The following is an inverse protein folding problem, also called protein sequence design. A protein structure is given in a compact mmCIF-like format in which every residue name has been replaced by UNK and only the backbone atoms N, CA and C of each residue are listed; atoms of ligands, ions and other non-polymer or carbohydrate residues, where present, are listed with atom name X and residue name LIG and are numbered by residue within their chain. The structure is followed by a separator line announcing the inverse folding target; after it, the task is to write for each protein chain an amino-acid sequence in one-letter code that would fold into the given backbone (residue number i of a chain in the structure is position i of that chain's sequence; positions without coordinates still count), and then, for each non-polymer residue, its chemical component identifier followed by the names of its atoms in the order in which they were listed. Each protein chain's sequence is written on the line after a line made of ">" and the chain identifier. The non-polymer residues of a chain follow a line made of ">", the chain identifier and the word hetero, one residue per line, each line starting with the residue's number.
data_IF_405509453975
#
_entry.id   IF_405509453975
#
_cell.length_a   1.000
_cell.length_b   1.000
_cell.length_c   1.000
_cell.angle_alpha   90.00
_cell.angle_beta   90.00
_cell.angle_gamma   90.00
#
_symmetry.space_group_name_H-M   'P 1'
#
loop_
_entity.id
_entity.type
_entity.pdbx_description
1 polymer ?
#
# COMPACT_ATOMS: atom_id res chain seq x y z
N UNK A 1 11.18 61.16 -68.70
CA UNK A 1 9.90 60.31 -67.78
C UNK A 1 10.45 59.22 -68.73
N UNK A 2 10.81 58.46 -67.86
CA UNK A 2 11.46 57.19 -68.33
C UNK A 2 10.33 55.69 -67.11
N UNK A 3 9.85 54.95 -67.99
CA UNK A 3 9.40 53.79 -67.35
C UNK A 3 10.67 52.44 -66.11
N UNK A 4 9.52 52.24 -65.59
CA UNK A 4 9.93 50.65 -64.81
C UNK A 4 11.72 50.28 -64.40
N UNK A 5 11.32 50.16 -62.94
CA UNK A 5 11.89 48.46 -62.38
C UNK A 5 11.80 48.87 -60.83
N UNK A 6 11.10 47.00 -60.88
CA UNK A 6 11.38 46.37 -59.98
C UNK A 6 11.53 46.94 -58.09
N UNK A 7 10.59 46.70 -57.42
CA UNK A 7 11.14 45.69 -56.14
C UNK A 7 9.84 45.06 -55.60
N UNK A 8 9.46 43.44 -56.23
CA UNK A 8 9.28 42.26 -55.43
C UNK A 8 10.03 42.89 -53.92
N UNK A 9 9.61 43.23 -53.21
CA UNK A 9 10.21 42.57 -51.57
C UNK A 9 9.37 41.46 -51.15
N UNK A 10 9.89 40.14 -51.33
CA UNK A 10 10.04 39.12 -50.78
C UNK A 10 10.69 39.08 -49.63
N UNK A 11 9.85 38.68 -48.65
CA UNK A 11 10.21 38.65 -47.17
C UNK A 11 9.70 37.11 -46.25
N UNK A 12 10.31 36.23 -47.05
CA UNK A 12 10.05 35.13 -46.09
C UNK A 12 10.65 34.68 -44.87
N UNK A 13 9.80 35.15 -43.94
CA UNK A 13 10.28 34.94 -42.80
C UNK A 13 9.83 34.24 -42.13
N UNK A 14 10.85 33.35 -41.40
CA UNK A 14 10.54 31.75 -41.12
C UNK A 14 9.44 31.60 -39.86
N UNK A 15 8.85 30.78 -39.80
CA UNK A 15 7.89 30.10 -39.10
C UNK A 15 9.11 29.21 -38.25
N UNK A 16 9.94 29.88 -37.15
CA UNK A 16 10.59 28.66 -36.28
C UNK A 16 9.59 28.68 -35.43
N UNK A 17 9.36 26.97 -35.78
CA UNK A 17 8.18 26.20 -35.20
C UNK A 17 8.96 25.30 -33.80
N UNK A 18 9.01 26.31 -32.74
CA UNK A 18 9.37 25.85 -30.90
C UNK A 18 8.75 25.14 -30.97
N UNK A 19 9.33 23.39 -31.53
CA UNK A 19 8.77 22.10 -30.72
C UNK A 19 9.59 22.71 -29.38
N UNK A 20 8.35 22.91 -28.50
CA UNK A 20 8.82 22.73 -27.47
C UNK A 20 8.68 21.31 -26.94
N UNK A 21 10.04 20.65 -26.45
CA UNK A 21 10.13 19.28 -26.30
C UNK A 21 9.30 19.19 -24.73
N UNK A 22 8.48 18.33 -25.44
CA UNK A 22 7.74 18.05 -23.98
C UNK A 22 8.55 17.33 -23.12
N UNK A 23 9.58 18.07 -21.72
CA UNK A 23 10.21 16.87 -21.33
C UNK A 23 9.67 16.18 -20.28
N UNK A 24 9.54 15.05 -20.84
CA UNK A 24 8.96 13.59 -19.38
C UNK A 24 9.68 14.35 -18.24
N UNK A 25 8.92 14.75 -17.32
CA UNK A 25 9.64 14.90 -15.95
C UNK A 25 9.61 13.92 -15.57
N UNK A 26 11.01 13.03 -15.29
CA UNK A 26 11.56 12.40 -14.39
C UNK A 26 11.19 12.82 -13.14
N UNK A 27 10.14 12.22 -12.36
CA UNK A 27 9.95 12.78 -11.50
C UNK A 27 10.83 12.26 -10.01
N UNK A 28 12.16 12.62 -9.73
CA UNK A 28 12.65 12.13 -9.14
C UNK A 28 13.05 13.00 -8.15
N UNK A 29 12.66 12.17 -7.00
CA UNK A 29 12.41 12.60 -5.37
C UNK A 29 13.69 12.72 -4.54
N UNK A 30 14.94 13.50 -5.57
CA UNK A 30 16.27 13.48 -5.13
C UNK A 30 16.09 14.33 -3.52
N UNK A 31 17.27 13.75 -2.59
CA UNK A 31 17.09 14.49 -1.13
C UNK A 31 18.25 15.23 -1.32
N UNK A 32 18.24 16.26 -0.54
CA UNK A 32 19.23 17.14 -0.01
C UNK A 32 19.18 17.06 1.73
N UNK A 33 20.70 17.37 2.05
CA UNK A 33 20.35 17.42 3.63
C UNK A 33 20.46 19.02 4.34
N UNK A 34 19.77 19.50 5.03
CA UNK A 34 19.38 20.08 5.91
C UNK A 34 19.84 19.45 7.37
N UNK A 35 20.51 19.95 8.18
CA UNK A 35 20.98 19.54 9.74
C UNK A 35 20.61 18.64 9.77
N UNK A 36 19.97 17.33 10.25
CA UNK A 36 19.83 15.90 10.33
C UNK A 36 18.97 15.12 9.65
N UNK A 37 17.91 16.03 8.71
CA UNK A 37 16.55 16.17 7.79
C UNK A 37 17.20 15.99 6.48
N UNK A 38 16.58 14.80 5.67
CA UNK A 38 16.38 15.07 4.02
C UNK A 38 15.40 15.44 3.88
N UNK A 39 16.07 16.64 2.48
CA UNK A 39 14.76 17.39 2.52
C UNK A 39 14.33 16.95 0.80
N UNK A 40 13.16 16.94 0.37
CA UNK A 40 12.94 16.76 -1.33
C UNK A 40 12.58 18.56 -1.42
N UNK A 41 12.58 18.47 -2.39
CA UNK A 41 12.26 19.57 -3.53
C UNK A 41 10.21 19.86 -3.37
N UNK A 42 9.53 20.65 -3.58
CA UNK A 42 8.11 20.42 -4.10
C UNK A 42 7.77 20.29 -5.56
N UNK A 43 9.25 19.78 -6.59
CA UNK A 43 8.58 18.78 -7.34
C UNK A 43 8.42 17.83 -7.45
N UNK A 44 8.84 17.32 -5.64
CA UNK A 44 8.46 15.32 -5.68
C UNK A 44 7.44 15.20 -5.95
N UNK A 45 7.31 14.33 -6.71
CA UNK A 45 5.18 13.74 -6.69
C UNK A 45 5.03 12.86 -5.36
N UNK A 46 4.43 13.32 -4.58
CA UNK A 46 3.33 12.70 -3.40
C UNK A 46 1.72 12.50 -3.58
N UNK A 47 1.40 12.95 -4.88
CA UNK A 47 -0.10 12.79 -5.19
C UNK A 47 -1.06 13.36 -4.44
N UNK A 48 -2.17 12.20 -4.45
CA UNK A 48 -3.23 12.52 -3.41
C UNK A 48 -3.07 11.98 -1.98
N UNK A 49 -4.06 12.76 -1.11
CA UNK A 49 -4.46 12.40 0.26
C UNK A 49 -5.73 11.17 -0.06
N UNK A 50 -5.59 9.69 0.56
CA UNK A 50 -6.42 8.86 0.10
C UNK A 50 -7.78 9.08 1.45
N UNK A 51 -7.60 9.59 2.87
CA UNK A 51 -8.30 10.26 3.42
C UNK A 51 -9.16 8.87 4.03
N UNK A 52 -8.46 7.79 4.50
CA UNK A 52 -9.71 6.53 4.48
C UNK A 52 -10.43 5.96 3.72
N UNK A 53 -9.60 6.55 2.37
CA UNK A 53 -10.66 5.50 0.90
C UNK A 53 -9.51 4.51 1.01
N UNK A 54 -10.28 3.16 0.33
CA UNK A 54 -8.80 2.31 0.03
C UNK A 54 -8.53 2.98 -1.82
N UNK A 55 -7.04 3.05 -1.99
CA UNK A 55 -6.80 3.13 -3.02
C UNK A 55 -7.24 2.08 -4.03
N UNK A 56 -7.00 2.52 -5.67
CA UNK A 56 -7.78 1.21 -6.59
C UNK A 56 -6.57 0.44 -6.84
N UNK A 57 -5.74 0.20 -6.60
CA UNK A 57 -4.24 -0.16 -6.77
C UNK A 57 -4.01 0.02 -5.52
N UNK A 58 -3.59 -1.24 -5.25
CA UNK A 58 -2.58 -1.65 -3.58
C UNK A 58 -1.17 -1.85 -3.48
N UNK A 59 -0.89 -1.84 -5.05
CA UNK A 59 0.29 -1.22 -5.52
C UNK A 59 1.03 0.16 -5.94
N UNK A 60 1.65 0.37 -5.57
CA UNK A 60 1.92 2.27 -5.91
C UNK A 60 3.02 2.58 -5.54
N UNK A 61 2.91 4.34 -5.43
CA UNK A 61 3.68 5.04 -4.49
C UNK A 61 3.16 5.98 -3.31
N UNK A 62 3.24 5.03 -2.35
CA UNK A 62 2.83 5.58 -0.89
C UNK A 62 3.18 6.68 -0.32
N UNK A 63 2.63 7.80 0.45
CA UNK A 63 4.08 8.32 1.08
C UNK A 63 2.63 8.35 2.33
N UNK A 64 3.25 8.11 3.81
CA UNK A 64 2.43 8.59 4.92
C UNK A 64 2.88 9.95 5.70
N UNK A 65 1.67 11.14 5.25
CA UNK A 65 1.87 12.14 5.49
C UNK A 65 2.03 12.59 7.49
N UNK A 66 2.70 12.42 8.03
CA UNK A 66 2.50 13.12 9.20
C UNK A 66 2.63 14.40 10.03
N UNK A 67 2.19 15.51 8.66
CA UNK A 67 2.29 17.18 9.30
C UNK A 67 2.54 17.79 8.51
N UNK A 68 2.32 19.07 8.57
CA UNK A 68 2.89 20.32 7.91
C UNK A 68 3.49 21.27 8.91
N UNK A 69 4.34 21.91 8.75
CA UNK A 69 5.17 22.49 9.71
C UNK A 69 5.85 23.54 9.23
N UNK A 70 6.05 24.53 10.55
CA UNK A 70 6.36 25.72 9.67
C UNK A 70 8.06 25.76 9.85
N UNK A 71 8.86 24.78 10.48
CA UNK A 71 10.22 25.24 10.88
C UNK A 71 10.55 23.28 10.80
N UNK A 72 11.49 22.74 10.63
CA UNK A 72 12.27 21.59 10.94
C UNK A 72 11.76 21.08 12.50
N UNK A 73 11.59 19.64 12.71
CA UNK A 73 12.00 19.73 13.87
C UNK A 73 13.27 19.67 14.73
N UNK A 74 13.54 19.93 15.77
CA UNK A 74 14.81 19.69 16.49
C UNK A 74 15.27 17.71 16.50
N UNK A 75 16.56 17.78 16.38
CA UNK A 75 16.97 15.90 16.14
C UNK A 75 16.42 15.18 16.98
N UNK A 76 16.07 15.33 18.02
CA UNK A 76 15.26 14.59 18.96
C UNK A 76 13.98 13.69 18.97
N UNK A 77 13.15 14.62 17.43
CA UNK A 77 12.29 13.91 16.85
C UNK A 77 12.26 12.82 16.34
N UNK A 78 12.95 12.53 15.54
CA UNK A 78 13.27 10.93 14.76
C UNK A 78 13.59 9.79 15.68
N UNK A 79 13.77 9.93 17.31
CA UNK A 79 14.22 9.31 17.92
C UNK A 79 12.58 8.91 19.06
N UNK A 80 11.55 9.93 19.07
CA UNK A 80 10.63 9.71 19.39
C UNK A 80 9.42 8.82 18.52
N UNK A 81 9.99 8.62 16.99
CA UNK A 81 9.41 7.92 16.68
C UNK A 81 9.58 5.67 16.68
N UNK A 82 9.52 5.36 17.92
CA UNK A 82 9.91 4.00 18.16
C UNK A 82 9.53 2.84 17.47
N UNK A 83 8.71 3.30 16.35
CA UNK A 83 8.06 1.67 15.94
C UNK A 83 8.05 2.24 14.25
N UNK A 84 8.93 3.33 13.48
CA UNK A 84 9.57 3.16 11.63
C UNK A 84 10.43 2.23 11.84
N UNK A 85 10.96 1.09 11.14
CA UNK A 85 11.63 0.38 10.86
C UNK A 85 12.61 0.77 10.00
N UNK A 86 12.72 2.04 9.34
CA UNK A 86 13.25 2.33 8.51
C UNK A 86 13.00 3.69 8.92
N UNK A 87 14.15 4.81 9.78
CA UNK A 87 13.76 6.15 9.65
C UNK A 87 14.53 6.90 8.35
N UNK A 88 15.62 6.65 7.91
CA UNK A 88 15.49 7.21 6.95
C UNK A 88 14.51 7.24 5.93
N UNK A 89 13.41 6.63 6.01
CA UNK A 89 12.06 6.86 5.30
C UNK A 89 11.83 8.37 5.80
N UNK A 90 11.93 9.15 6.80
CA UNK A 90 11.22 10.28 7.19
C UNK A 90 12.14 11.34 5.96
N UNK A 91 11.51 12.26 5.52
CA UNK A 91 11.78 13.31 4.46
C UNK A 91 10.97 14.09 4.74
N UNK A 92 11.47 15.48 4.56
CA UNK A 92 10.33 16.90 4.42
C UNK A 92 10.19 17.81 3.26
N UNK A 93 9.49 17.66 2.60
CA UNK A 93 9.34 18.41 1.23
C UNK A 93 9.05 19.68 1.96
N UNK A 94 9.63 20.69 0.96
CA UNK A 94 10.20 22.03 1.11
C UNK A 94 8.71 22.95 0.38
N UNK A 95 7.85 23.18 0.84
CA UNK A 95 6.94 23.80 -0.13
C UNK A 95 7.03 25.30 0.61
N UNK A 96 7.16 26.31 -0.60
CA UNK A 96 7.76 27.66 0.08
C UNK A 96 8.37 27.53 1.59
N UNK A 97 7.68 28.48 2.43
CA UNK A 97 7.59 28.60 3.95
C UNK A 97 7.86 26.99 4.62
N UNK A 98 6.76 26.45 4.23
CA UNK A 98 6.29 25.45 5.03
C UNK A 98 7.44 24.24 4.18
N UNK A 99 7.43 23.17 5.97
CA UNK A 99 8.14 21.54 5.48
C UNK A 99 6.85 20.73 5.92
N UNK A 100 6.44 20.15 4.97
CA UNK A 100 5.03 18.12 4.99
C UNK A 100 6.49 17.00 4.82
N UNK A 101 5.91 16.67 6.43
CA UNK A 101 6.32 16.05 7.13
C UNK A 101 6.11 14.51 6.03
N UNK A 102 6.80 13.67 5.55
CA UNK A 102 6.64 12.35 4.67
C UNK A 102 7.52 11.37 5.56
N UNK A 103 6.39 9.95 4.90
CA UNK A 103 7.47 8.52 6.07
C UNK A 103 7.17 8.06 3.93
N UNK A 104 8.06 7.71 3.80
CA UNK A 104 8.24 6.55 2.35
C UNK A 104 8.98 7.25 1.24
N UNK A 105 9.22 6.65 0.33
CA UNK A 105 7.95 6.14 -0.23
C UNK A 105 7.85 4.45 -0.41
N UNK A 106 6.78 4.16 -0.11
CA UNK A 106 5.87 2.66 0.09
C UNK A 106 5.57 2.37 -1.31
N UNK A 107 6.30 0.93 -1.60
CA UNK A 107 5.48 0.23 -2.93
C UNK A 107 3.97 -0.08 -2.58
N UNK A 108 3.79 -0.89 -1.84
CA UNK A 108 2.46 -1.30 -1.01
C UNK A 108 1.76 -0.45 0.47
N UNK A 109 0.26 -0.30 -0.50
CA UNK A 109 -0.40 0.71 0.65
C UNK A 109 -0.49 -0.19 2.42
N UNK A 110 -0.49 -1.32 1.76
CA UNK A 110 0.17 -1.97 3.70
C UNK A 110 0.91 -1.71 4.47
N UNK A 111 1.89 -1.43 3.68
CA UNK A 111 3.07 -0.61 4.15
C UNK A 111 2.79 0.53 5.03
N UNK A 112 2.21 1.33 3.70
CA UNK A 112 1.92 2.81 4.25
C UNK A 112 0.60 2.80 5.31
N UNK A 113 -0.05 1.45 5.49
CA UNK A 113 -1.14 1.44 6.53
C UNK A 113 -0.47 1.58 8.10
N UNK A 114 0.27 0.57 8.17
CA UNK A 114 1.06 0.47 9.04
C UNK A 114 2.72 1.28 9.64
N UNK A 115 2.79 2.03 8.58
CA UNK A 115 3.45 2.92 8.95
C UNK A 115 2.72 4.22 9.97
N UNK A 116 1.49 4.53 9.02
CA UNK A 116 1.19 5.63 9.21
C UNK A 116 -0.33 5.08 10.79
N UNK A 117 -0.25 3.67 11.17
CA UNK A 117 -1.20 3.54 12.24
C UNK A 117 0.61 3.53 13.77
N UNK A 118 1.35 3.42 13.02
CA UNK A 118 2.62 3.53 14.25
C UNK A 118 2.61 5.26 14.72
N UNK A 119 2.59 5.67 13.51
CA UNK A 119 2.61 7.41 13.50
C UNK A 119 1.55 8.08 14.50
N UNK A 120 0.64 7.36 14.56
CA UNK A 120 -0.76 7.74 14.89
C UNK A 120 -1.04 7.54 16.63
N UNK A 121 0.30 6.04 17.11
CA UNK A 121 0.40 6.02 18.33
C UNK A 121 0.96 7.27 19.07
N UNK A 122 1.62 8.19 18.53
CA UNK A 122 1.83 9.70 18.69
C UNK A 122 0.45 10.62 18.71
N UNK A 123 1.08 11.13 20.05
CA UNK A 123 -0.33 12.28 19.72
C UNK A 123 -0.20 13.43 19.07
N UNK A 124 0.93 13.58 18.72
CA UNK A 124 1.41 15.16 17.90
C UNK A 124 0.98 15.16 16.30
N UNK A 125 1.08 13.17 16.38
CA UNK A 125 0.78 12.62 14.75
C UNK A 125 -0.72 11.74 14.37
N UNK A 126 -1.30 11.91 15.10
CA UNK A 126 -2.86 11.04 15.53
C UNK A 126 -3.33 11.70 13.89
N UNK A 127 -2.90 12.85 13.42
CA UNK A 127 -3.90 13.21 12.33
C UNK A 127 -2.62 12.39 10.92
N UNK A 128 -2.06 11.74 11.13
CA UNK A 128 -1.18 11.00 9.64
C UNK A 128 -1.93 10.31 9.04
N UNK A 129 -1.80 10.46 7.72
CA UNK A 129 -2.44 10.02 6.72
C UNK A 129 -2.18 9.47 4.96
N UNK A 130 -2.10 8.62 4.43
CA UNK A 130 -1.78 7.87 3.50
C UNK A 130 -2.24 8.62 2.01
N UNK A 131 -1.17 9.15 1.38
CA UNK A 131 -1.39 9.66 0.15
C UNK A 131 -0.70 8.52 -1.15
N UNK A 132 -1.39 8.62 -2.89
CA UNK A 132 -1.31 7.58 -3.76
C UNK A 132 -0.45 8.81 -4.57
N UNK A 133 0.77 8.23 -4.59
CA UNK A 133 1.83 9.79 -5.98
C UNK A 133 1.29 9.48 -7.62
N UNK A 134 0.69 8.14 -7.94
CA UNK A 134 0.44 7.93 -9.04
C UNK A 134 -1.06 8.60 -9.20
N UNK A 135 -1.47 9.10 -8.40
CA UNK A 135 -2.90 10.37 -8.38
C UNK A 135 -2.63 11.90 -8.79
N UNK A 136 -2.73 12.18 -9.80
CA UNK A 136 -2.19 13.16 -10.17
C UNK A 136 -2.91 14.10 -9.20
N UNK A 137 -2.49 15.63 -8.57
CA UNK A 137 -2.89 16.35 -8.21
C UNK A 137 -4.07 17.65 -8.82
N UNK A 138 -4.75 16.84 -9.27
CA UNK A 138 -5.40 17.97 -9.89
C UNK A 138 -6.28 19.34 -9.06
N UNK A 139 -5.65 20.30 -9.45
CA UNK A 139 -5.89 21.54 -8.65
C UNK A 139 -7.46 21.77 -8.36
N UNK A 140 -7.63 22.65 -7.21
CA UNK A 140 -8.94 23.01 -6.96
C UNK A 140 -9.91 22.84 -7.95
N UNK A 141 -11.52 22.29 -7.84
CA UNK A 141 -12.40 22.90 -7.95
C UNK A 141 -13.52 22.52 -6.85
N UNK A 142 -14.08 23.93 -6.65
CA UNK A 142 -15.22 23.75 -5.37
C UNK A 142 -16.73 23.52 -6.15
N UNK A 143 -16.70 22.47 -4.80
CA UNK A 143 -18.38 21.76 -5.05
C UNK A 143 -19.11 21.92 -3.48
N UNK A 144 -19.10 23.18 -3.37
CA UNK A 144 -20.62 23.06 -2.28
C UNK A 144 -21.39 22.64 -2.64
N UNK A 145 -21.87 22.08 -1.41
CA UNK A 145 -23.43 21.52 -1.12
C UNK A 145 -23.51 20.84 0.08
N UNK A 146 -23.56 21.29 1.28
CA UNK A 146 -25.06 21.02 2.24
C UNK A 146 -25.96 20.61 1.52
N UNK A 147 -27.29 20.81 2.33
CA UNK A 147 -27.48 20.57 3.57
C UNK A 147 -28.26 19.30 4.02
N UNK A 148 -27.71 18.79 5.49
CA UNK A 148 -28.39 18.10 6.48
C UNK A 148 -29.65 17.73 6.43
N UNK A 149 -30.08 16.56 6.71
CA UNK A 149 -31.39 16.64 7.43
C UNK A 149 -31.44 14.92 7.88
N UNK A 150 -31.32 14.86 9.38
CA UNK A 150 -31.91 14.25 10.52
C UNK A 150 -32.52 12.24 10.17
N UNK A 151 -31.57 11.81 11.14
CA UNK A 151 -32.02 10.69 11.82
C UNK A 151 -33.67 10.30 11.92
N UNK A 152 -33.87 9.04 11.69
CA UNK A 152 -34.82 8.39 12.63
C UNK A 152 -34.86 7.22 12.72
N UNK A 153 -33.87 6.64 13.86
CA UNK A 153 -34.23 4.72 14.62
C UNK A 153 -36.10 4.69 14.64
N UNK A 154 -36.19 3.26 14.01
CA UNK A 154 -36.81 2.30 14.99
C UNK A 154 -37.21 1.17 13.96
N UNK A 155 -37.25 0.04 14.78
CA UNK A 155 -37.90 -1.22 13.86
C UNK A 155 -37.24 -2.47 14.83
N UNK A 156 -37.21 -2.72 16.02
CA UNK A 156 -37.71 -4.29 16.63
C UNK A 156 -38.43 -5.21 15.68
N UNK A 157 -37.82 -6.48 15.90
CA UNK A 157 -37.72 -7.59 16.72
C UNK A 157 -37.41 -8.90 15.87
N UNK A 158 -36.31 -9.61 16.90
CA UNK A 158 -36.09 -11.28 16.63
C UNK A 158 -36.47 -12.25 15.38
N UNK A 159 -35.96 -12.48 15.32
CA UNK A 159 -35.22 -14.17 14.10
C UNK A 159 -34.01 -14.87 14.52
N UNK A 160 -34.32 -15.67 15.37
CA UNK A 160 -33.14 -16.34 16.27
C UNK A 160 -32.80 -17.39 14.46
N UNK A 161 -31.57 -17.36 14.04
CA UNK A 161 -31.43 -18.45 12.76
C UNK A 161 -30.06 -19.06 13.52
N UNK A 162 -30.35 -20.34 13.83
CA UNK A 162 -29.46 -21.27 13.70
C UNK A 162 -28.34 -21.15 12.57
N UNK A 163 -27.12 -21.12 12.42
CA UNK A 163 -26.13 -21.20 11.82
C UNK A 163 -26.02 -23.04 11.29
N UNK A 164 -26.73 -22.69 9.78
CA UNK A 164 -26.87 -24.12 9.21
C UNK A 164 -25.29 -23.85 8.91
N UNK A 165 -24.22 -24.70 9.42
CA UNK A 165 -22.46 -24.81 8.96
C UNK A 165 -22.67 -24.94 7.11
N UNK A 166 -22.54 -23.85 6.45
CA UNK A 166 -22.03 -24.29 4.85
C UNK A 166 -21.33 -25.07 4.67
N UNK A 167 -21.41 -26.41 3.86
CA UNK A 167 -20.72 -27.48 2.93
C UNK A 167 -19.15 -26.87 2.65
N UNK A 168 -18.15 -26.94 3.16
CA UNK A 168 -16.87 -26.37 2.16
C UNK A 168 -16.99 -27.05 0.90
N UNK A 169 -16.72 -26.24 0.14
CA UNK A 169 -16.21 -26.86 -1.56
C UNK A 169 -15.24 -27.35 -1.96
N UNK A 170 -14.50 -27.52 -0.79
CA UNK A 170 -12.97 -27.99 -1.22
C UNK A 170 -12.46 -28.78 0.28
N UNK A 171 -11.43 -30.07 0.24
CA UNK A 171 -10.79 -30.88 1.16
C UNK A 171 -9.69 -29.78 1.97
N UNK A 172 -10.00 -30.10 3.25
CA UNK A 172 -8.91 -29.44 4.13
C UNK A 172 -8.31 -30.51 4.91
N UNK A 173 -7.08 -30.05 5.75
CA UNK A 173 -6.27 -31.11 6.68
C UNK A 173 -6.38 -29.83 7.51
N UNK A 174 -6.70 -29.74 8.60
CA UNK A 174 -6.59 -29.34 9.79
C UNK A 174 -5.00 -29.06 10.25
N UNK A 175 -4.90 -27.46 10.70
CA UNK A 175 -3.03 -27.54 11.02
C UNK A 175 -3.56 -26.52 12.79
N UNK A 176 -3.37 -27.05 13.80
CA UNK A 176 -3.13 -25.83 15.38
C UNK A 176 -4.58 -25.15 15.00
N UNK A 177 -5.54 -25.45 14.53
CA UNK A 177 -6.68 -24.80 14.44
C UNK A 177 -6.88 -24.15 13.36
N UNK A 178 -6.02 -24.57 12.70
CA UNK A 178 -6.34 -23.47 10.97
C UNK A 178 -6.66 -24.46 10.39
N UNK A 179 -6.86 -24.26 8.69
CA UNK A 179 -6.89 -25.29 7.87
C UNK A 179 -5.69 -24.63 6.50
N UNK A 180 -5.42 -25.96 5.66
CA UNK A 180 -5.19 -25.72 4.66
C UNK A 180 -6.43 -26.57 3.89
N UNK A 181 -6.09 -26.02 2.47
CA UNK A 181 -6.56 -26.54 1.27
C UNK A 181 -6.14 -27.77 0.78
N UNK A 182 -6.70 -28.60 0.66
CA UNK A 182 -5.75 -29.89 -0.37
C UNK A 182 -5.54 -29.41 -1.68
N UNK A 183 -4.31 -30.39 -2.27
CA UNK A 183 -4.30 -29.73 -3.53
C UNK A 183 -5.40 -30.55 -4.60
N UNK A 184 -6.17 -29.58 -5.56
CA UNK A 184 -6.84 -30.90 -6.85
C UNK A 184 -5.73 -31.45 -7.98
N UNK A 185 -6.47 -32.24 -8.31
CA UNK A 185 -5.33 -32.67 -10.00
C UNK A 185 -5.35 -31.73 -10.53
N UNK A 186 -3.55 -31.35 -11.03
CA UNK A 186 -3.16 -30.58 -12.22
C UNK A 186 -3.13 -29.47 -11.06
N UNK A 187 -2.99 -28.89 -9.90
CA UNK A 187 -2.65 -27.84 -8.93
C UNK A 187 -1.07 -28.04 -9.00
N UNK A 188 -0.79 -26.89 -8.54
CA UNK A 188 0.64 -26.63 -7.97
C UNK A 188 0.61 -26.97 -6.73
N UNK A 189 1.48 -27.96 -5.92
CA UNK A 189 1.86 -28.27 -4.74
C UNK A 189 2.81 -28.70 -4.44
N UNK A 190 3.30 -28.91 -3.14
CA UNK A 190 4.38 -28.75 -2.20
C UNK A 190 4.58 -29.98 -1.17
N UNK A 191 5.02 -31.24 -0.99
CA UNK A 191 5.26 -32.22 -0.13
C UNK A 191 5.82 -32.16 0.81
N UNK A 192 5.56 -32.69 2.26
CA UNK A 192 6.46 -32.13 3.24
C UNK A 192 6.61 -33.51 3.83
N UNK A 193 7.01 -33.92 4.52
CA UNK A 193 6.79 -35.83 5.07
C UNK A 193 5.23 -35.82 5.93
N UNK A 194 4.93 -34.89 6.12
CA UNK A 194 3.42 -34.99 6.79
C UNK A 194 2.18 -34.99 5.50
N UNK A 195 2.52 -33.67 4.99
CA UNK A 195 1.10 -32.97 4.35
C UNK A 195 1.48 -32.52 2.70
N UNK A 196 0.13 -32.69 2.17
CA UNK A 196 0.46 -32.41 0.21
C UNK A 196 -0.11 -30.72 0.61
N UNK A 197 0.59 -30.17 0.49
CA UNK A 197 -0.09 -28.52 0.44
C UNK A 197 0.14 -27.96 -1.01
N UNK A 198 -1.27 -27.23 -1.35
CA UNK A 198 -1.73 -26.89 -2.37
C UNK A 198 -1.20 -25.39 -2.46
N UNK A 199 -0.08 -24.93 -3.50
CA UNK A 199 0.15 -23.77 -3.56
C UNK A 199 -0.76 -22.94 -4.53
N UNK A 200 -0.86 -21.72 -4.48
CA UNK A 200 -2.23 -20.99 -5.26
C UNK A 200 -1.40 -19.54 -5.16
N UNK A 201 -1.47 -18.65 -6.39
CA UNK A 201 -1.71 -17.29 -6.33
C UNK A 201 -2.58 -16.49 -4.79
N UNK A 202 -2.20 -15.44 -4.51
CA UNK A 202 -2.86 -15.05 -3.56
C UNK A 202 -4.12 -14.91 -4.29
N UNK A 203 -4.47 -14.46 -5.17
CA UNK A 203 -6.02 -14.50 -5.82
C UNK A 203 -6.53 -15.37 -5.52
N UNK A 204 -5.79 -16.87 -5.69
CA UNK A 204 -6.69 -17.88 -5.74
C UNK A 204 -6.78 -18.31 -4.40
N UNK A 205 -5.74 -18.04 -3.56
CA UNK A 205 -5.37 -18.43 -2.22
C UNK A 205 -6.87 -17.52 -1.53
N UNK A 206 -6.98 -16.52 -1.38
CA UNK A 206 -8.10 -15.33 -0.60
C UNK A 206 -9.20 -15.89 -1.29
N UNK A 207 -9.69 -15.87 -2.81
CA UNK A 207 -11.10 -16.44 -2.87
C UNK A 207 -11.28 -18.33 -2.61
N UNK A 208 -10.82 -18.88 -2.69
CA UNK A 208 -10.91 -20.18 -2.01
C UNK A 208 -11.18 -20.36 -0.17
N UNK A 209 -10.16 -19.60 0.85
CA UNK A 209 -10.69 -19.31 1.97
C UNK A 209 -12.54 -18.58 2.21
N UNK A 210 -12.33 -17.23 1.26
CA UNK A 210 -13.92 -16.84 1.42
C UNK A 210 -14.83 -17.29 1.03
N UNK A 211 -14.89 -18.49 -0.01
CA UNK A 211 -16.07 -19.43 -0.46
C UNK A 211 -16.18 -20.12 0.28
N UNK A 212 -15.00 -20.96 1.25
CA UNK A 212 -15.39 -21.64 2.19
C UNK A 212 -15.94 -21.11 3.43
N UNK A 213 -16.12 -19.69 3.78
CA UNK A 213 -17.02 -18.97 4.92
C UNK A 213 -15.54 -18.78 5.71
N UNK A 214 -13.94 -19.00 5.33
CA UNK A 214 -12.71 -18.31 6.11
C UNK A 214 -12.42 -17.22 5.87
N UNK A 215 -11.23 -17.17 6.14
CA UNK A 215 -9.59 -15.54 5.44
C UNK A 215 -8.65 -16.76 5.42
N UNK A 216 -8.00 -16.03 4.68
CA UNK A 216 -6.53 -16.24 4.87
C UNK A 216 -5.82 -15.90 6.75
N UNK A 217 -5.58 -16.87 6.75
CA UNK A 217 -4.18 -17.03 7.57
C UNK A 217 -4.16 -15.61 8.17
N UNK A 218 -4.37 -14.46 9.46
CA UNK A 218 -3.56 -13.33 9.46
C UNK A 218 -1.95 -13.54 9.99
N UNK A 219 -1.67 -12.94 9.60
CA UNK A 219 0.37 -12.73 9.91
C UNK A 219 0.24 -12.55 11.37
N UNK A 220 -0.68 -12.19 12.28
CA UNK A 220 -0.71 -11.95 13.69
C UNK A 220 -0.47 -13.53 14.19
N UNK A 221 -1.76 -14.64 13.41
CA UNK A 221 -2.18 -15.91 14.04
C UNK A 221 -0.64 -16.86 13.26
N UNK A 222 -0.09 -16.45 12.51
CA UNK A 222 1.16 -17.36 12.21
C UNK A 222 2.71 -17.18 12.93
N UNK A 223 2.27 -15.64 13.41
CA UNK A 223 3.41 -15.11 14.15
C UNK A 223 3.27 -16.32 15.73
N UNK A 224 2.12 -16.29 15.94
CA UNK A 224 1.44 -16.81 17.39
C UNK A 224 2.33 -17.75 17.48
N UNK A 225 1.30 -18.78 16.26
CA UNK A 225 1.84 -20.50 16.14
C UNK A 225 3.41 -20.43 16.09
N UNK A 226 4.54 -19.58 15.21
CA UNK A 226 5.61 -19.99 14.88
C UNK A 226 6.45 -19.42 16.21
N UNK A 227 5.93 -19.08 16.93
CA UNK A 227 7.08 -18.66 18.03
C UNK A 227 6.64 -20.00 19.09
N UNK A 228 6.22 -21.12 19.03
CA UNK A 228 6.07 -22.20 20.28
C UNK A 228 6.73 -23.36 19.16
N UNK A 229 7.51 -23.97 19.97
CA UNK A 229 8.99 -24.75 19.09
C UNK A 229 8.11 -26.34 18.79
N UNK A 230 6.95 -26.53 19.60
CA UNK A 230 5.95 -27.40 18.86
C UNK A 230 5.12 -27.34 17.84
N UNK A 231 4.47 -26.06 17.53
CA UNK A 231 3.77 -25.65 16.45
C UNK A 231 4.71 -25.25 15.05
N UNK A 232 5.73 -24.75 15.39
CA UNK A 232 7.10 -24.37 14.47
C UNK A 232 7.15 -25.91 13.74
N UNK A 233 7.44 -26.77 14.94
CA UNK A 233 7.56 -28.26 13.83
C UNK A 233 6.89 -29.19 12.96
N UNK A 234 5.62 -27.88 12.92
CA UNK A 234 4.28 -28.69 12.05
C UNK A 234 3.82 -27.87 10.96
N UNK A 235 4.76 -26.86 10.58
CA UNK A 235 4.73 -25.91 9.80
C UNK A 235 5.76 -26.12 8.67
N UNK A 236 5.76 -25.85 7.34
CA UNK A 236 6.89 -25.99 6.12
C UNK A 236 7.83 -25.15 6.57
N UNK A 237 9.08 -26.04 6.34
CA UNK A 237 10.14 -24.46 6.37
C UNK A 237 10.72 -24.27 5.00
N UNK A 238 10.35 -24.52 4.14
CA UNK A 238 11.01 -24.00 2.67
C UNK A 238 10.14 -22.47 2.12
N UNK A 239 9.14 -22.23 2.42
CA UNK A 239 8.20 -22.17 1.23
C UNK A 239 7.42 -20.72 2.50
N UNK A 240 7.03 -19.40 1.92
CA UNK A 240 6.02 -18.57 2.96
C UNK A 240 4.67 -18.79 2.22
N UNK A 241 3.84 -18.65 3.55
CA UNK A 241 2.63 -18.26 3.31
C UNK A 241 2.14 -17.19 2.86
N UNK A 242 0.67 -17.36 2.07
CA UNK A 242 -0.14 -15.72 2.26
C UNK A 242 -0.65 -15.84 3.11
N UNK A 243 -0.44 -14.35 3.25
CA UNK A 243 -1.43 -14.03 4.94
C UNK A 243 -2.76 -13.30 4.68
N UNK A 244 -3.65 -13.08 5.71
CA UNK A 244 -5.06 -12.20 5.31
C UNK A 244 -4.59 -10.18 4.80
N UNK A 245 -3.43 -10.27 5.26
CA UNK A 245 -2.85 -8.94 5.24
C UNK A 245 -2.23 -8.73 3.42
N UNK A 246 -2.42 -9.70 2.62
CA UNK A 246 -2.32 -9.81 1.32
C UNK A 246 -0.69 -9.98 0.57
N UNK A 247 -0.16 -10.29 1.90
CA UNK A 247 1.28 -10.42 1.25
C UNK A 247 2.50 -11.73 1.85
N UNK A 248 3.33 -12.17 1.44
CA UNK A 248 3.68 -13.21 1.73
C UNK A 248 4.77 -13.65 3.07
N UNK A 249 4.57 -14.01 3.69
CA UNK A 249 5.10 -14.00 5.29
C UNK A 249 6.12 -15.19 5.07
N UNK A 250 7.54 -15.71 5.88
CA UNK A 250 8.00 -16.35 6.09
C UNK A 250 7.67 -16.44 7.33
N UNK A 251 6.98 -17.90 7.79
CA UNK A 251 6.94 -18.23 9.16
C UNK A 251 8.09 -18.61 10.53
N UNK A 252 9.45 -18.87 9.01
CA UNK A 252 10.60 -19.07 9.79
C UNK A 252 11.72 -17.97 10.22
N UNK A 253 11.57 -17.22 9.08
CA UNK A 253 12.18 -15.72 9.45
C UNK A 253 11.51 -14.69 9.97
N UNK A 254 10.19 -15.13 10.26
CA UNK A 254 9.21 -14.41 11.21
C UNK A 254 9.58 -12.41 9.94
N UNK A 255 9.52 -12.37 8.83
CA UNK A 255 9.68 -11.54 7.95
C UNK A 255 8.52 -11.35 6.66
N UNK A 256 7.79 -10.53 6.20
CA UNK A 256 7.13 -9.96 4.85
C UNK A 256 7.97 -10.79 3.69
N UNK A 257 8.10 -11.25 2.76
CA UNK A 257 9.18 -11.86 1.82
C UNK A 257 9.12 -10.82 0.21
N UNK A 258 9.33 -10.02 -0.18
CA UNK A 258 9.16 -9.56 -1.27
C UNK A 258 8.75 -10.07 -2.12
N UNK A 259 7.86 -11.17 -2.99
CA UNK A 259 7.41 -11.81 -3.69
C UNK A 259 5.75 -11.41 -4.60
N UNK A 260 6.12 -11.88 -5.68
CA UNK A 260 4.69 -11.16 -6.60
C UNK A 260 3.40 -11.90 -6.25
N UNK A 261 2.83 -11.08 -6.75
CA UNK A 261 1.62 -12.01 -6.22
C UNK A 261 1.07 -13.23 -7.08
N UNK A 262 1.48 -13.23 -8.32
CA UNK A 262 1.64 -14.06 -8.77
C UNK A 262 2.41 -15.13 -8.63
N UNK A 263 3.14 -15.38 -7.07
CA UNK A 263 4.14 -16.63 -7.08
C UNK A 263 2.93 -17.57 -6.30
N UNK A 264 3.27 -18.99 -6.51
CA UNK A 264 2.28 -19.51 -5.78
C UNK A 264 2.68 -19.84 -4.62
N UNK A 265 2.32 -19.94 -3.58
CA UNK A 265 3.05 -19.83 -2.23
C UNK A 265 1.57 -20.89 -1.15
N UNK A 266 2.45 -20.95 -0.16
CA UNK A 266 1.38 -21.71 0.94
C UNK A 266 0.33 -21.19 1.28
N UNK A 267 -1.06 -21.87 1.60
CA UNK A 267 -2.06 -21.41 2.32
C UNK A 267 -2.68 -21.87 3.79
N UNK A 268 -2.73 -21.02 3.67
CA UNK A 268 -3.43 -21.38 5.16
C UNK A 268 -4.90 -20.33 5.54
N UNK A 269 -5.57 -20.78 5.94
CA UNK A 269 -7.32 -20.56 5.83
C UNK A 269 -7.69 -20.45 7.65
N UNK A 270 -8.00 -19.22 8.04
CA UNK A 270 -8.78 -18.75 9.48
C UNK A 270 -10.15 -18.74 9.27
#
# INVERSE_FOLDING_TARGET
>A
MRRRLFHLLGVLLLLLSTSKMVQSAEADCDSSRQGNWNIVQDTCPIGQGLWGRAPENLSGIFWVQCGLLSSLPESGFAQKLNGLPNKEALVFRQEGSQYRCLVGPFVQYSTAVSARDELRKQPALSRAFIRNALMVENGAEKVAGNPSTKMSINGKASGNVSATKAALKRDYFDLLGLRSPKPRDGEKRYTDDKFVWWRASLKEATSTCENDGMKLVSESTLRSISRSAEYKSQLPTRLPFWVAEQYAFDSIMMVPMPLSKESVLLVLCE
#
